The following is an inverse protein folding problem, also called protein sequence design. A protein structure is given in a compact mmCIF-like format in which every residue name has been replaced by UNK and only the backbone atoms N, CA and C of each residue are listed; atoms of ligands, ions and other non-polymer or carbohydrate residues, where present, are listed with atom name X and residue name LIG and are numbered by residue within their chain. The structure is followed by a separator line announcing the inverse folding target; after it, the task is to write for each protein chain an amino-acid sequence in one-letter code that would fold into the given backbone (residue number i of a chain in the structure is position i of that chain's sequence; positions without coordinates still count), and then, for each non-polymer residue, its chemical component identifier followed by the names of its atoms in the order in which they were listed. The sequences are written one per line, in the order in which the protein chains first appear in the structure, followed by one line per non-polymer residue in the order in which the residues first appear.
data_IF_710851395427
#
_entry.id   IF_710851395427
#
_cell.length_a   1.000
_cell.length_b   1.000
_cell.length_c   1.000
_cell.angle_alpha   90.00
_cell.angle_beta   90.00
_cell.angle_gamma   90.00
#
_symmetry.space_group_name_H-M   'P 1'
#
loop_
_entity.id
_entity.type
_entity.pdbx_description
1 polymer ?
#
# COMPACT_ATOMS: atom_id res chain seq x y z
N UNK A 1 -5.41 -8.54 2.63
CA UNK A 1 -5.85 -7.82 1.54
C UNK A 1 -4.91 -7.17 0.93
N UNK A 2 -5.07 -6.47 -0.56
CA UNK A 2 -4.01 -5.87 -0.99
C UNK A 2 -4.87 -4.54 -1.87
N UNK A 3 -4.22 -3.55 -1.58
CA UNK A 3 -4.40 -2.45 -2.01
C UNK A 3 -4.05 -1.65 -3.28
N UNK A 4 -3.93 -1.01 -4.21
CA UNK A 4 -3.17 -0.14 -5.01
C UNK A 4 -3.35 1.55 -4.72
N UNK A 5 -2.64 2.00 -4.81
CA UNK A 5 -2.51 3.65 -4.63
C UNK A 5 -3.25 4.28 -3.30
N UNK A 6 -4.28 4.82 -3.47
CA UNK A 6 -5.25 4.85 -2.41
C UNK A 6 -5.77 3.65 -1.87
N UNK A 7 -6.04 2.89 -2.63
CA UNK A 7 -6.32 1.72 -2.31
C UNK A 7 -5.54 0.74 -1.40
N UNK A 8 -4.42 1.43 -1.55
CA UNK A 8 -3.05 0.96 -0.07
C UNK A 8 -2.99 1.25 0.73
N UNK A 9 -3.48 2.40 0.60
CA UNK A 9 -3.92 3.40 1.88
C UNK A 9 -5.23 3.00 3.05
N UNK A 10 -6.33 2.39 2.11
CA UNK A 10 -7.67 2.18 2.38
C UNK A 10 -6.73 0.24 2.89
N UNK A 11 -6.61 -0.59 2.33
CA UNK A 11 -5.97 -1.57 3.35
C UNK A 11 -5.63 -1.39 4.25
N UNK A 12 -4.87 -0.17 4.98
CA UNK A 12 -4.14 -0.42 6.07
C UNK A 12 -5.21 0.21 7.01
N UNK A 13 -5.78 1.08 6.18
CA UNK A 13 -6.98 1.95 7.22
C UNK A 13 -7.63 0.82 7.95
N UNK A 14 -8.15 -0.08 7.07
CA UNK A 14 -9.49 -1.63 7.42
C UNK A 14 -8.44 -2.24 8.10
N UNK A 15 -7.26 -2.88 7.99
CA UNK A 15 -6.39 -3.35 9.47
C UNK A 15 -5.98 -2.85 10.19
N UNK A 16 -6.36 -1.76 10.72
CA UNK A 16 -5.87 -0.92 11.66
C UNK A 16 -7.33 -0.48 11.92
N UNK A 17 -8.70 -0.79 11.75
CA UNK A 17 -10.30 -0.94 12.16
C UNK A 17 -10.51 -2.11 12.54
N UNK A 18 -9.77 -3.07 12.10
CA UNK A 18 -10.67 -4.81 12.17
C UNK A 18 -10.79 -5.39 13.42
N UNK A 19 -9.99 -4.54 14.23
CA UNK A 19 -10.50 -5.15 16.00
C UNK A 19 -10.79 -3.55 16.76
N UNK A 20 -11.39 -2.93 16.28
CA UNK A 20 -12.26 -1.55 16.62
C UNK A 20 -13.84 -1.87 17.00
N UNK A 21 -14.31 -1.60 18.10
CA UNK A 21 -15.63 -1.89 18.08
C UNK A 21 -16.80 -0.63 17.67
N UNK A 22 -15.53 0.69 17.47
CA UNK A 22 -16.60 1.69 17.24
C UNK A 22 -15.81 2.52 16.25
N UNK A 23 -16.21 3.62 15.30
CA UNK A 23 -15.65 4.55 14.73
C UNK A 23 -14.91 5.54 15.05
N UNK A 24 -12.99 5.75 15.02
CA UNK A 24 -12.84 6.53 15.52
C UNK A 24 -13.34 8.23 15.69
N UNK A 25 -13.82 8.43 14.38
CA UNK A 25 -14.16 10.04 14.62
C UNK A 25 -15.62 10.12 15.00
N UNK A 26 -16.72 9.34 15.44
CA UNK A 26 -17.41 9.33 16.26
C UNK A 26 -17.90 7.66 16.64
N UNK A 27 -17.75 7.81 18.33
CA UNK A 27 -18.11 6.61 19.16
C UNK A 27 -19.28 6.20 19.37
N UNK A 28 -20.52 7.11 17.99
CA UNK A 28 -22.05 6.63 18.98
C UNK A 28 -22.20 5.48 17.13
N UNK A 29 -21.03 5.35 16.19
CA UNK A 29 -20.96 4.21 15.36
C UNK A 29 -20.51 3.31 16.07
N UNK A 30 -20.93 2.47 15.88
CA UNK A 30 -20.72 0.75 16.48
C UNK A 30 -20.23 0.25 15.26
N UNK A 31 -19.42 -0.95 15.38
CA UNK A 31 -18.98 -1.71 14.99
C UNK A 31 -18.91 -3.23 15.42
N UNK A 32 -19.45 -3.77 14.56
CA UNK A 32 -19.31 -5.86 14.56
C UNK A 32 -18.86 -5.99 13.71
N UNK A 33 -17.22 -5.70 13.11
CA UNK A 33 -16.94 -7.24 12.36
C UNK A 33 -15.21 -6.99 12.86
N UNK A 34 -14.26 -8.18 12.24
CA UNK A 34 -13.02 -8.97 12.67
C UNK A 34 -12.72 -10.02 11.54
N UNK A 35 -12.61 -9.77 10.71
CA UNK A 35 -12.53 -10.46 9.37
C UNK A 35 -11.14 -10.91 9.24
N UNK A 36 -10.34 -11.21 10.49
CA UNK A 36 -8.98 -12.11 10.99
C UNK A 36 -7.98 -12.04 9.94
N UNK A 37 -7.84 -10.49 9.62
CA UNK A 37 -6.91 -9.55 8.80
C UNK A 37 -5.27 -10.72 9.13
N UNK A 38 -4.99 -11.31 8.11
CA UNK A 38 -3.11 -11.59 8.90
C UNK A 38 -2.30 -10.86 7.85
N UNK A 39 -2.93 -10.13 6.82
CA UNK A 39 -1.57 -9.70 5.85
C UNK A 39 -1.84 -8.35 5.12
N UNK A 40 -1.22 -7.56 4.64
CA UNK A 40 -1.67 -6.29 3.96
C UNK A 40 -0.68 -6.19 3.27
N UNK A 41 -0.86 -5.89 1.97
CA UNK A 41 -0.02 -5.65 0.66
C UNK A 41 -0.67 -4.43 0.13
N UNK A 42 0.13 -3.25 0.45
CA UNK A 42 0.53 -2.21 -0.18
C UNK A 42 1.10 -1.62 -1.44
N UNK A 43 0.46 -2.02 -2.52
CA UNK A 43 0.98 -1.79 -4.13
C UNK A 43 1.50 0.31 -4.40
N UNK A 44 2.52 0.98 -4.22
CA UNK A 44 2.36 2.36 -4.68
C UNK A 44 1.56 3.08 -4.27
N UNK A 45 1.43 2.65 -2.48
CA UNK A 45 0.53 3.48 -1.45
C UNK A 45 0.52 4.98 -1.46
N UNK A 46 -0.64 5.76 -1.15
CA UNK A 46 -0.40 7.04 -0.42
C UNK A 46 -0.32 6.57 0.54
N UNK A 47 -0.40 7.66 1.54
CA UNK A 47 -0.15 7.50 3.00
C UNK A 47 -0.43 9.25 3.36
N UNK A 48 -1.51 9.09 4.66
CA UNK A 48 -1.79 9.81 5.74
C UNK A 48 -3.05 11.00 4.76
N UNK A 49 -3.15 10.57 3.81
CA UNK A 49 -4.65 11.33 3.52
C UNK A 49 -5.85 11.06 4.39
N UNK A 50 -6.44 9.73 5.33
CA UNK A 50 -7.12 9.81 6.14
C UNK A 50 -6.70 9.78 7.13
N UNK A 51 -6.51 10.20 8.47
CA UNK A 51 -6.34 10.29 9.53
C UNK A 51 -7.26 9.46 10.69
N UNK A 52 -7.85 8.97 11.21
CA UNK A 52 -8.85 8.44 12.07
C UNK A 52 -8.32 9.30 12.93
N UNK A 53 -9.04 9.99 13.98
CA UNK A 53 -9.21 10.72 14.77
C UNK A 53 -7.84 11.67 14.85
N UNK A 54 -7.62 12.72 14.10
CA UNK A 54 -6.76 13.14 14.11
C UNK A 54 -5.41 12.70 14.08
N UNK A 55 -5.00 10.92 13.56
CA UNK A 55 -4.30 10.77 14.38
C UNK A 55 -3.45 9.52 13.01
N UNK A 56 -1.97 9.59 12.60
CA UNK A 56 -1.87 8.37 11.66
C UNK A 56 -2.01 7.31 12.06
N UNK A 57 -2.62 6.66 10.59
CA UNK A 57 -2.93 5.19 11.06
C UNK A 57 -1.57 4.16 11.61
N UNK A 58 -2.04 3.43 12.78
CA UNK A 58 -1.15 2.53 13.01
C UNK A 58 -1.72 0.63 12.91
N UNK A 59 -0.55 0.02 12.50
CA UNK A 59 -1.40 -1.33 12.10
C UNK A 59 -0.54 -2.24 13.68
N UNK A 60 -1.10 -3.05 13.96
CA UNK A 60 -0.95 -3.90 15.03
C UNK A 60 -1.08 -5.16 14.82
N UNK A 61 -0.29 -5.88 15.13
CA UNK A 61 -0.08 -7.85 14.81
C UNK A 61 -0.67 -8.38 13.22
N UNK A 62 0.00 -7.36 12.28
CA UNK A 62 -0.46 -7.94 11.21
C UNK A 62 0.86 -8.02 10.20
N UNK A 63 0.94 -8.83 9.44
CA UNK A 63 2.17 -9.38 8.25
C UNK A 63 2.08 -7.42 7.26
N UNK A 64 2.86 -7.20 6.75
CA UNK A 64 3.00 -5.72 6.07
C UNK A 64 3.95 -5.99 4.76
N UNK A 65 3.51 -6.33 3.73
CA UNK A 65 4.23 -6.06 2.55
C UNK A 65 3.98 -4.32 1.74
N UNK A 66 5.05 -3.76 1.70
CA UNK A 66 4.61 -2.98 0.67
C UNK A 66 5.83 -2.61 -0.51
N UNK A 67 5.18 -2.64 -1.78
CA UNK A 67 5.93 -2.44 -3.24
C UNK A 67 5.43 -0.97 -3.70
N UNK A 68 6.74 -0.34 -4.23
CA UNK A 68 6.83 0.85 -4.90
C UNK A 68 7.71 1.27 -6.03
N UNK A 69 7.44 1.77 -6.98
CA UNK A 69 8.14 1.96 -8.17
C UNK A 69 9.14 3.20 -7.89
N UNK A 70 10.20 3.07 -8.30
CA UNK A 70 11.33 3.96 -8.25
C UNK A 70 10.83 5.62 -9.14
N UNK A 71 10.29 5.11 -10.31
CA UNK A 71 9.68 5.86 -11.66
C UNK A 71 8.16 6.17 -11.15
N UNK A 72 7.56 6.25 -10.13
CA UNK A 72 6.12 6.12 -9.79
C UNK A 72 5.94 7.92 -10.07
N UNK A 73 5.47 8.40 -10.72
CA UNK A 73 5.45 9.76 -11.29
C UNK A 73 4.40 10.08 -11.32
N UNK A 74 3.36 9.70 -10.32
CA UNK A 74 1.53 9.92 -9.58
C UNK A 74 2.21 9.94 -8.51
N UNK A 75 2.53 8.77 -7.68
CA UNK A 75 2.93 9.21 -6.24
C UNK A 75 4.61 9.15 -6.03
N UNK A 76 5.29 9.93 -6.46
CA UNK A 76 6.63 10.14 -6.48
C UNK A 76 7.37 10.26 -5.41
N UNK A 77 6.39 9.66 -3.94
CA UNK A 77 7.17 9.83 -2.51
C UNK A 77 6.80 8.30 -2.14
N UNK A 78 8.21 6.99 -1.71
CA UNK A 78 8.06 5.78 -0.79
C UNK A 78 6.92 6.31 0.70
N UNK A 79 5.55 6.60 0.10
CA UNK A 79 5.03 6.80 1.13
C UNK A 79 4.74 5.46 2.04
N UNK A 80 4.24 4.95 1.07
CA UNK A 80 4.78 3.25 2.45
C UNK A 80 5.29 2.73 3.19
N UNK A 81 6.54 3.72 2.82
CA UNK A 81 7.72 3.48 3.59
C UNK A 81 7.51 4.05 4.97
N UNK A 82 6.49 4.84 5.40
CA UNK A 82 6.46 6.12 6.49
C UNK A 82 5.38 4.58 7.00
N UNK A 83 4.04 4.47 6.27
CA UNK A 83 3.34 3.17 6.64
C UNK A 83 4.02 1.91 7.75
N UNK A 84 4.98 1.66 7.05
CA UNK A 84 5.44 0.19 7.56
C UNK A 84 6.15 0.60 8.98
N UNK A 85 6.71 1.92 9.36
CA UNK A 85 7.19 2.26 10.21
C UNK A 85 6.24 2.26 11.56
N UNK A 86 5.12 2.94 10.85
CA UNK A 86 4.06 2.34 12.07
C UNK A 86 3.49 1.09 12.46
N UNK A 87 3.66 0.11 11.49
CA UNK A 87 3.42 -1.52 11.74
C UNK A 87 4.35 -1.90 13.33
N UNK A 88 3.94 -2.41 14.05
CA UNK A 88 3.88 -3.00 15.95
C UNK A 88 4.04 -4.44 15.74
N UNK A 89 4.87 -4.61 15.83
CA UNK A 89 4.37 -6.48 16.51
C UNK A 89 4.33 -6.42 18.26
N UNK A 90 3.40 -7.20 18.83
CA UNK A 90 3.36 -6.96 20.38
C UNK A 90 3.94 -8.02 21.02
N UNK A 91 3.60 -9.30 20.28
CA UNK A 91 4.55 -10.75 20.53
C UNK A 91 5.70 -10.84 20.22
N UNK A 92 6.84 -11.11 20.87
CA UNK A 92 8.29 -10.87 19.96
C UNK A 92 9.01 -12.26 20.12
N UNK A 93 8.16 -13.26 20.22
CA UNK A 93 7.70 -14.47 19.69
C UNK A 93 6.99 -14.65 18.37
N UNK A 94 6.86 -14.02 17.88
CA UNK A 94 5.48 -13.93 16.59
C UNK A 94 6.75 -14.04 15.31
N UNK A 95 6.20 -15.04 14.24
CA UNK A 95 7.16 -15.12 13.16
C UNK A 95 6.58 -13.95 12.04
N UNK A 96 5.33 -12.53 12.36
CA UNK A 96 4.91 -11.19 11.64
C UNK A 96 5.74 -10.58 11.31
N UNK A 97 5.75 -10.78 9.95
CA UNK A 97 7.04 -9.41 9.40
C UNK A 97 6.34 -8.54 8.71
N UNK A 98 7.22 -7.35 8.58
CA UNK A 98 7.41 -6.72 7.58
C UNK A 98 8.23 -6.44 6.67
N UNK A 99 8.25 -6.13 4.89
CA UNK A 99 9.38 -6.05 3.88
C UNK A 99 8.36 -4.80 3.29
N UNK A 100 9.92 -4.53 2.73
CA UNK A 100 9.53 -3.20 1.90
C UNK A 100 10.64 -3.83 0.44
N UNK A 101 9.62 -3.30 -0.61
CA UNK A 101 10.31 -3.62 -2.01
C UNK A 101 10.08 -2.36 -3.13
N UNK A 102 11.62 -1.69 -3.07
CA UNK A 102 11.33 -0.67 -4.44
C UNK A 102 12.01 -0.54 -5.28
N UNK A 103 11.46 -0.55 -6.58
CA UNK A 103 11.65 -1.38 -7.88
C UNK A 103 12.05 -0.33 -8.72
N UNK A 104 13.42 -0.39 -9.19
CA UNK A 104 14.01 0.51 -9.84
C UNK A 104 13.51 0.32 -11.25
N UNK A 105 13.13 1.45 -11.74
CA UNK A 105 12.22 1.65 -13.38
C UNK A 105 10.98 1.24 -13.40
N UNK A 106 10.26 0.53 -12.21
CA UNK A 106 8.65 0.73 -12.25
C UNK A 106 8.27 1.72 -11.77
N UNK A 107 6.93 2.11 -12.40
CA UNK A 107 6.30 3.02 -12.44
C UNK A 107 4.83 2.73 -11.21
N UNK A 108 3.68 4.46 -11.37
CA UNK A 108 2.62 3.99 -10.80
C UNK A 108 1.14 2.51 -11.07
N UNK A 109 2.01 3.09 -12.92
CA UNK A 109 0.50 2.12 -13.29
C UNK A 109 0.92 0.58 -13.78
N UNK A 110 1.88 0.41 -14.14
CA UNK A 110 1.61 -0.93 -14.78
C UNK A 110 1.87 -1.77 -13.65
N UNK A 111 1.24 -1.89 -12.54
CA UNK A 111 1.16 -3.00 -11.52
C UNK A 111 0.07 -3.88 -12.15
N UNK A 112 -1.03 -3.08 -12.92
CA UNK A 112 -2.04 -3.32 -13.26
C UNK A 112 -1.84 -3.34 -14.70
N UNK A 113 -3.11 -4.06 -15.52
CA UNK A 113 -3.16 -4.17 -17.17
C UNK A 113 -3.88 -2.54 -17.61
N UNK A 114 -4.52 -2.07 -16.56
CA UNK A 114 -5.51 -1.12 -17.33
C UNK A 114 -4.65 0.11 -17.49
N UNK A 115 -3.76 0.98 -16.76
CA UNK A 115 -3.51 2.49 -16.39
C UNK A 115 -2.34 2.71 -17.31
N UNK A 116 -2.03 1.73 -17.29
CA UNK A 116 -0.75 1.80 -18.70
C UNK A 116 0.20 2.37 -17.80
N UNK A 117 1.40 3.20 -19.10
CA UNK A 117 2.97 3.51 -18.71
C UNK A 117 2.54 4.91 -18.27
N UNK A 118 1.78 5.78 -18.45
CA UNK A 118 2.08 7.06 -18.25
C UNK A 118 1.11 7.74 -17.08
N UNK A 119 1.45 7.63 -15.91
CA UNK A 119 0.96 7.88 -14.42
C UNK A 119 0.27 9.58 -14.50
N UNK A 120 0.43 10.13 -15.36
CA UNK A 120 -0.25 11.53 -15.46
C UNK A 120 -1.67 11.90 -16.10
N UNK A 121 -2.68 12.66 -15.65
CA UNK A 121 -3.84 12.97 -16.21
C UNK A 121 -3.15 13.91 -17.55
N UNK A 122 -3.70 14.21 -18.75
CA UNK A 122 -4.01 15.36 -19.38
C UNK A 122 -3.76 16.45 -18.78
N UNK A 123 -3.34 18.01 -19.19
CA UNK A 123 -2.36 17.75 -20.39
C UNK A 123 -0.93 17.38 -20.20
N UNK A 124 -0.37 16.29 -18.77
CA UNK A 124 0.79 16.41 -18.59
C UNK A 124 1.47 15.04 -19.11
N UNK A 125 0.84 14.00 -19.38
CA UNK A 125 0.30 12.74 -19.72
C UNK A 125 1.50 12.93 -21.06
N UNK A 126 1.68 13.24 -21.81
CA UNK A 126 2.53 13.16 -23.04
C UNK A 126 4.17 13.81 -22.66
N UNK A 127 4.32 13.92 -21.49
CA UNK A 127 5.78 15.41 -21.70
C UNK A 127 6.36 14.12 -20.61
N UNK A 128 5.19 13.10 -19.63
CA UNK A 128 6.48 11.92 -19.03
C UNK A 128 7.37 11.09 -19.92
N UNK A 129 8.83 10.87 -19.74
CA UNK A 129 9.78 9.95 -20.09
C UNK A 129 9.51 8.44 -19.73
N UNK A 130 8.59 8.10 -20.66
CA UNK A 130 8.55 6.60 -20.23
C UNK A 130 9.92 5.36 -20.63
N UNK A 131 10.70 6.03 -21.56
CA UNK A 131 11.81 5.25 -22.00
C UNK A 131 12.47 4.69 -21.40
N UNK A 132 12.75 4.62 -19.79
CA UNK A 132 13.35 3.96 -18.60
C UNK A 132 12.59 3.27 -18.11
N UNK A 133 11.34 3.17 -18.45
CA UNK A 133 10.45 1.92 -17.56
C UNK A 133 10.63 0.55 -18.03
N UNK A 134 10.55 -0.18 -16.97
CA UNK A 134 10.76 -1.43 -17.44
C UNK A 134 8.30 -1.80 -18.01
N UNK A 135 9.24 -3.03 -18.59
CA UNK A 135 8.21 -3.41 -19.91
C UNK A 135 6.95 -3.94 -18.70
N UNK A 136 5.67 -3.91 -18.98
CA UNK A 136 4.56 -4.09 -18.13
C UNK A 136 4.89 -5.34 -17.46
N UNK A 137 4.79 -6.34 -18.30
CA UNK A 137 4.46 -7.84 -18.01
C UNK A 137 5.78 -7.96 -17.03
N UNK A 138 7.13 -7.40 -17.06
CA UNK A 138 8.33 -7.20 -15.90
C UNK A 138 7.82 -7.05 -14.71
N UNK A 139 6.96 -5.59 -14.70
CA UNK A 139 6.88 -4.90 -13.57
C UNK A 139 5.47 -5.67 -12.90
N UNK A 140 4.68 -6.67 -13.15
CA UNK A 140 3.84 -7.30 -12.79
C UNK A 140 3.85 -8.65 -12.37
N UNK A 141 5.27 -9.28 -13.25
CA UNK A 141 5.88 -10.47 -12.87
C UNK A 141 6.55 -10.46 -11.35
N UNK A 142 7.23 -8.98 -11.26
CA UNK A 142 7.89 -8.38 -10.03
C UNK A 142 7.14 -8.67 -9.19
N UNK A 143 6.21 -7.72 -9.29
CA UNK A 143 4.73 -7.94 -7.59
C UNK A 143 4.31 -8.90 -7.65
N UNK A 144 3.93 -10.02 -8.80
CA UNK A 144 3.38 -11.16 -9.01
C UNK A 144 4.32 -12.24 -8.06
N UNK A 145 5.72 -12.41 -8.06
CA UNK A 145 6.78 -12.97 -7.42
C UNK A 145 6.67 -12.57 -6.19
N UNK A 146 7.47 -11.36 -5.59
CA UNK A 146 7.18 -11.30 -4.62
C UNK A 146 5.53 -11.13 -3.35
N UNK A 147 4.71 -10.94 -4.05
CA UNK A 147 3.00 -10.61 -3.37
C UNK A 147 3.25 -12.41 -2.89
N UNK A 148 3.17 -13.18 -3.78
CA UNK A 148 3.08 -14.53 -3.63
C UNK A 148 3.99 -15.39 -2.74
N UNK A 149 5.22 -14.93 -2.66
CA UNK A 149 6.43 -15.46 -1.86
C UNK A 149 5.84 -14.68 -0.28
N UNK A 150 5.54 -13.45 -0.12
CA UNK A 150 4.89 -12.92 1.36
C UNK A 150 3.79 -14.10 2.06
N UNK A 151 3.20 -14.38 0.57
CA UNK A 151 2.07 -14.96 0.95
C UNK A 151 2.03 -16.11 1.80
#
# INVERSE_FOLDING_TARGET
MVGHSRGGEAVAIAAAFNKLERYPNSAWIKWDFNFEIKSVIAIAPVDQQHKPAGHPVEIVDVNYLVLHGAHDADVSKYYGLRQIQRVTFTDPESNLFKAGLYIYQANHGQFNSVWGNRDYGLPLKPFLNVRPLLKPEEQQQIAKLYISAFL
#
